data_IF_222277622440
#
_entry.id   IF_222277622440
#
_cell.length_a   1.000
_cell.length_b   1.000
_cell.length_c   1.000
_cell.angle_alpha   90.00
_cell.angle_beta   90.00
_cell.angle_gamma   90.00
#
_symmetry.space_group_name_H-M   'P 1'
#
loop_
_entity.id
_entity.type
_entity.pdbx_description
1 polymer ?
#
# COMPACT_ATOMS: atom_id res chain seq x y z
N UNK A 1 -9.54 6.68 4.60
CA UNK A 1 -9.08 5.65 3.53
C UNK A 1 -7.91 5.17 3.65
N UNK A 2 -6.54 4.55 3.93
CA UNK A 2 -5.70 4.67 4.01
C UNK A 2 -5.12 3.51 3.03
N UNK A 3 -4.09 3.78 2.04
CA UNK A 3 -3.58 3.39 0.54
C UNK A 3 -1.81 3.03 0.84
N UNK A 4 -2.18 2.11 1.26
CA UNK A 4 -0.24 1.34 1.18
C UNK A 4 0.22 0.86 -0.24
N UNK A 5 1.21 1.95 -0.24
CA UNK A 5 1.97 1.28 -1.88
C UNK A 5 3.50 0.41 -1.19
N UNK A 6 3.36 -0.73 -1.23
CA UNK A 6 4.54 -1.67 -0.73
C UNK A 6 5.40 -1.81 -2.45
N UNK A 7 5.95 -1.09 -2.80
CA UNK A 7 6.48 -0.67 -4.20
C UNK A 7 7.84 0.20 -4.28
N UNK A 8 8.28 0.22 -5.05
CA UNK A 8 9.57 1.18 -5.53
C UNK A 8 8.48 1.48 -6.70
N UNK A 9 8.50 2.97 -6.51
CA UNK A 9 7.32 3.89 -7.64
C UNK A 9 8.06 5.32 -7.20
N UNK A 10 8.09 5.66 -8.37
CA UNK A 10 8.75 7.34 -8.39
C UNK A 10 7.49 8.15 -8.20
N UNK A 11 8.10 9.32 -7.34
CA UNK A 11 7.06 10.23 -6.95
C UNK A 11 6.44 10.78 -7.25
N UNK A 12 6.37 10.76 -8.81
CA UNK A 12 5.48 11.18 -9.83
C UNK A 12 4.09 10.33 -9.81
N UNK A 13 3.89 9.13 -10.22
CA UNK A 13 2.72 8.12 -9.95
C UNK A 13 2.66 8.29 -8.64
N UNK A 14 2.64 8.16 -7.48
CA UNK A 14 2.42 8.42 -6.02
C UNK A 14 1.44 10.06 -6.27
N UNK A 15 1.99 10.84 -6.75
CA UNK A 15 1.19 11.96 -6.24
C UNK A 15 -0.41 11.72 -7.77
N UNK A 16 0.08 10.89 -9.12
CA UNK A 16 -1.07 10.16 -9.56
C UNK A 16 -2.21 9.60 -9.14
N UNK A 17 -1.59 8.66 -8.05
CA UNK A 17 -2.81 7.68 -7.35
C UNK A 17 -3.42 8.93 -6.01
N UNK A 18 -2.79 9.46 -5.12
CA UNK A 18 -3.21 10.34 -4.31
C UNK A 18 -3.98 11.71 -5.42
N UNK A 19 -4.02 12.15 -6.42
CA UNK A 19 -4.55 12.94 -6.92
C UNK A 19 -5.88 12.05 -7.03
N UNK A 20 -6.05 10.79 -7.83
CA UNK A 20 -7.23 10.19 -7.74
C UNK A 20 -8.21 9.58 -6.43
N UNK A 21 -7.23 9.71 -5.28
CA UNK A 21 -8.26 9.46 -3.92
C UNK A 21 -7.92 10.81 -3.04
N UNK A 22 -8.20 11.72 -3.14
CA UNK A 22 -7.75 13.03 -2.61
C UNK A 22 -8.24 13.47 -1.04
N UNK A 23 -8.90 12.31 -0.97
CA UNK A 23 -9.45 11.92 0.77
C UNK A 23 -8.60 10.82 1.49
N UNK A 24 -7.90 10.02 0.73
CA UNK A 24 -7.07 8.95 1.26
C UNK A 24 -5.88 9.42 1.55
N UNK A 25 -5.16 8.93 2.78
CA UNK A 25 -3.54 9.03 2.95
C UNK A 25 -2.92 8.17 2.52
N UNK A 26 -2.07 8.38 1.03
CA UNK A 26 -1.97 7.77 0.22
C UNK A 26 0.26 7.43 1.35
N UNK A 27 0.71 5.70 1.50
CA UNK A 27 1.69 5.55 1.93
C UNK A 27 2.93 5.06 1.29
N UNK A 28 3.87 5.42 0.83
CA UNK A 28 4.50 4.50 0.00
C UNK A 28 6.02 3.94 1.30
N UNK A 29 5.99 2.85 0.70
CA UNK A 29 7.54 2.13 1.46
C UNK A 29 7.94 1.04 0.75
N UNK A 30 8.88 0.46 0.48
CA UNK A 30 9.73 -0.28 -0.15
C UNK A 30 10.72 -1.58 0.69
N UNK A 31 10.14 -1.14 2.41
CA UNK A 31 10.77 -1.56 3.41
C UNK A 31 9.99 -2.71 3.78
N UNK A 32 10.12 -3.91 3.56
CA UNK A 32 9.37 -5.05 3.93
C UNK A 32 9.10 -4.76 5.17
N UNK A 33 9.51 -5.13 6.35
CA UNK A 33 8.95 -4.64 7.80
C UNK A 33 8.17 -3.70 7.93
N UNK A 34 8.63 -2.21 7.80
CA UNK A 34 7.88 -1.36 7.75
C UNK A 34 6.50 -1.52 6.99
N UNK A 35 6.17 -1.90 5.75
CA UNK A 35 5.03 -2.61 4.79
C UNK A 35 4.46 -3.09 5.51
N UNK A 36 4.93 -3.90 6.82
CA UNK A 36 3.75 -5.01 7.55
C UNK A 36 2.87 -4.53 8.45
N UNK A 37 3.92 -3.44 9.07
CA UNK A 37 3.66 -2.63 10.63
C UNK A 37 1.76 -1.43 9.54
N UNK A 38 2.37 -1.19 8.53
CA UNK A 38 1.47 -0.27 8.07
C UNK A 38 -0.02 -0.60 6.86
N UNK A 39 0.66 -2.51 7.10
CA UNK A 39 -0.61 -2.88 6.21
C UNK A 39 -1.71 -2.85 7.42
N UNK A 40 -1.45 -3.09 8.72
CA UNK A 40 -2.62 -3.67 9.66
C UNK A 40 -3.62 -2.24 9.69
N UNK A 41 -3.11 -0.98 9.26
CA UNK A 41 -3.70 0.34 8.83
C UNK A 41 -4.74 0.45 7.40
N UNK A 42 -4.30 0.23 6.28
CA UNK A 42 -4.13 0.27 5.00
C UNK A 42 -5.34 -0.48 4.63
N UNK A 43 -6.45 0.13 4.37
CA UNK A 43 -7.58 -0.31 3.31
C UNK A 43 -7.92 -0.76 2.14
N UNK A 44 -6.36 -0.57 1.58
CA UNK A 44 -5.81 -1.05 0.08
C UNK A 44 -4.27 -0.96 0.19
N UNK A 45 -3.96 -2.51 -0.48
CA UNK A 45 -2.65 -2.63 -0.64
C UNK A 45 -2.14 -2.48 -2.15
N UNK A 46 -1.34 -1.71 -2.63
CA UNK A 46 -0.96 -1.60 -3.85
C UNK A 46 0.78 -2.39 -3.77
N UNK A 47 0.78 -3.27 -4.11
CA UNK A 47 2.04 -3.80 -4.33
C UNK A 47 2.58 -4.81 -5.40
N UNK A 48 3.90 -5.25 -5.65
CA UNK A 48 4.01 -6.69 -6.66
C UNK A 48 4.19 -7.74 -6.10
N UNK A 49 3.75 -8.68 -7.02
CA UNK A 49 3.93 -10.00 -6.48
C UNK A 49 4.85 -10.28 -5.96
N UNK A 50 6.13 -9.80 -6.07
CA UNK A 50 7.49 -10.36 -5.43
C UNK A 50 7.70 -9.55 -4.03
N UNK A 51 6.81 -7.91 -3.79
CA UNK A 51 6.99 -7.64 -2.54
C UNK A 51 6.18 -8.37 -1.66
N UNK A 52 5.03 -8.69 -1.64
CA UNK A 52 3.56 -9.58 -0.99
C UNK A 52 4.30 -10.11 -0.11
N UNK A 53 3.62 -9.98 1.05
CA UNK A 53 4.01 -10.77 2.58
C UNK A 53 2.97 -11.63 3.20
N UNK A 54 3.15 -12.77 3.51
CA UNK A 54 2.05 -13.11 4.42
C UNK A 54 1.25 -12.57 4.95
N UNK A 55 2.09 -11.87 5.94
CA UNK A 55 1.35 -10.46 7.08
C UNK A 55 0.60 -9.98 6.43
N UNK A 56 0.56 -9.57 5.39
CA UNK A 56 -0.69 -8.71 4.74
C UNK A 56 -1.83 -9.43 4.86
N UNK A 57 -1.89 -10.78 5.27
CA UNK A 57 -3.71 -11.03 5.08
C UNK A 57 -3.73 -11.28 6.71
N UNK A 58 -3.26 -10.80 7.82
CA UNK A 58 -3.71 -10.51 8.70
C UNK A 58 -4.52 -8.97 8.85
N UNK A 59 -4.03 -8.81 8.34
CA UNK A 59 -4.57 -7.08 8.44
C UNK A 59 -6.48 -7.42 8.35
N UNK A 60 -6.61 -6.75 9.68
CA UNK A 60 -7.83 -6.26 9.95
C UNK A 60 -9.11 -5.48 9.26
N UNK A 61 -8.15 -4.63 8.51
CA UNK A 61 -8.33 -3.80 7.90
C UNK A 61 -8.59 -3.48 6.17
N UNK A 62 -8.00 -4.44 5.75
CA UNK A 62 -7.26 -4.57 4.51
C UNK A 62 -8.83 -5.52 3.10
N UNK A 63 -9.28 -4.29 2.28
CA UNK A 63 -10.08 -4.98 1.49
C UNK A 63 -9.81 -4.72 0.23
N UNK A 64 -9.05 -4.73 -0.05
CA UNK A 64 -8.34 -4.29 -1.50
C UNK A 64 -6.85 -4.63 -1.54
N UNK A 65 -7.06 -6.09 -2.44
CA UNK A 65 -5.37 -5.69 -3.22
C UNK A 65 -4.84 -5.76 -4.84
N UNK A 66 -4.50 -4.88 -4.87
CA UNK A 66 -4.04 -4.44 -6.38
C UNK A 66 -2.72 -4.63 -6.59
N UNK A 67 -2.27 -5.70 -7.53
CA UNK A 67 -1.13 -5.71 -7.90
C UNK A 67 -0.34 -5.38 -9.31
N UNK A 68 0.37 -4.67 -9.16
CA UNK A 68 1.29 -3.59 -10.30
C UNK A 68 1.71 -4.69 -11.26
#
# INVERSE_FOLDING_TARGET
MKILINAKMDHENVVKIQSGFPAAEVVQTDNPQKAGELASEAEILITWWSNFQPVFLDSPRLRWVHTL
#
